data_IF_769605947358
#
_entry.id   IF_769605947358
#
_cell.length_a   1.000
_cell.length_b   1.000
_cell.length_c   1.000
_cell.angle_alpha   90.00
_cell.angle_beta   90.00
_cell.angle_gamma   90.00
#
_symmetry.space_group_name_H-M   'P 1'
#
loop_
_entity.id
_entity.type
_entity.pdbx_description
1 polymer ?
#
# COMPACT_ATOMS: atom_id res chain seq x y z
N UNK A 1 -16.89 -11.28 2.62
CA UNK A 1 -16.99 -10.73 4.35
C UNK A 1 -15.39 -10.68 5.31
N UNK A 2 -14.57 -9.44 4.53
CA UNK A 2 -13.20 -9.32 5.05
C UNK A 2 -13.31 -8.60 5.70
N UNK A 3 -14.08 -8.07 6.36
CA UNK A 3 -14.51 -6.47 7.46
C UNK A 3 -13.00 -7.08 8.90
N UNK A 4 -12.91 -8.33 9.09
CA UNK A 4 -11.90 -8.43 10.13
C UNK A 4 -10.71 -8.97 9.87
N UNK A 5 -10.11 -8.95 8.67
CA UNK A 5 -9.03 -9.94 8.18
C UNK A 5 -7.71 -8.63 8.62
N UNK A 6 -6.52 -9.14 8.51
CA UNK A 6 -5.62 -7.86 8.98
C UNK A 6 -5.29 -7.55 7.60
N UNK A 7 -4.83 -6.16 7.07
CA UNK A 7 -4.84 -5.90 5.79
C UNK A 7 -3.31 -5.88 5.28
N UNK A 8 -2.77 -6.35 4.58
CA UNK A 8 -1.45 -6.59 4.00
C UNK A 8 -0.99 -5.35 2.88
N UNK A 9 0.01 -4.53 2.97
CA UNK A 9 -0.42 -3.49 1.52
C UNK A 9 1.19 -3.50 0.95
N UNK A 10 1.08 -3.53 -0.39
CA UNK A 10 2.55 -3.49 -1.32
C UNK A 10 2.26 -2.18 -1.96
N UNK A 11 3.68 -1.67 -1.72
CA UNK A 11 3.62 0.10 -2.33
C UNK A 11 4.35 0.39 -2.99
N UNK A 12 5.07 -0.78 -3.50
CA UNK A 12 5.84 -0.59 -4.76
C UNK A 12 5.54 -1.24 -5.65
N UNK A 13 5.63 -1.26 -6.94
CA UNK A 13 5.29 -2.10 -8.02
C UNK A 13 6.25 -3.53 -8.06
N UNK A 14 7.24 -3.50 -7.53
CA UNK A 14 8.11 -4.02 -7.03
C UNK A 14 7.70 -5.28 -6.47
N UNK A 15 7.46 -5.30 -5.28
CA UNK A 15 7.00 -5.84 -4.23
C UNK A 15 6.00 -6.93 -4.44
N UNK A 16 4.81 -6.31 -5.25
CA UNK A 16 3.86 -7.47 -5.68
C UNK A 16 4.53 -8.77 -6.24
N UNK A 17 3.62 -9.49 -5.58
CA UNK A 17 4.57 -11.31 -5.86
C UNK A 17 5.41 -11.90 -5.89
N UNK A 18 6.60 -10.97 -5.13
CA UNK A 18 8.01 -10.49 -4.55
C UNK A 18 7.97 -11.54 -2.91
N UNK A 19 7.30 -10.89 -1.96
CA UNK A 19 6.71 -11.30 -0.85
C UNK A 19 6.19 -12.87 -0.93
N UNK A 20 6.15 -14.08 -0.22
CA UNK A 20 5.16 -14.85 0.99
C UNK A 20 3.72 -14.40 1.20
N UNK A 21 3.06 -15.63 0.13
CA UNK A 21 1.51 -15.35 0.58
C UNK A 21 1.50 -15.80 1.94
N UNK A 22 0.27 -15.25 2.98
CA UNK A 22 0.25 -15.59 4.14
C UNK A 22 -1.29 -15.67 4.51
N UNK A 23 -1.61 -16.92 4.78
CA UNK A 23 -2.84 -17.35 5.07
C UNK A 23 -3.77 -16.56 5.70
N UNK A 24 -5.14 -16.04 5.25
CA UNK A 24 -6.38 -15.63 6.49
C UNK A 24 -5.41 -13.96 6.32
N UNK A 25 -5.31 -13.41 5.02
CA UNK A 25 -4.50 -12.15 5.22
C UNK A 25 -5.75 -11.76 3.78
N UNK A 26 -5.60 -10.07 3.50
CA UNK A 26 -6.38 -9.11 2.45
C UNK A 26 -5.19 -8.09 2.20
N UNK A 27 -4.66 -8.72 0.34
CA UNK A 27 -3.68 -8.45 0.27
C UNK A 27 -4.10 -6.68 -0.17
N UNK A 28 -3.95 -5.95 -0.66
CA UNK A 28 -3.83 -4.61 -1.73
C UNK A 28 -2.62 -4.19 -2.23
N UNK A 29 -2.56 -3.72 -3.07
CA UNK A 29 -1.88 -3.60 -4.15
C UNK A 29 -1.46 -2.04 -4.47
N UNK A 30 -1.15 -1.08 -4.55
CA UNK A 30 -1.14 -0.06 -4.59
C UNK A 30 0.07 0.20 -5.93
N UNK A 31 -0.49 0.65 -7.01
CA UNK A 31 0.88 0.61 -8.19
C UNK A 31 1.46 1.88 -8.22
N UNK A 32 2.54 2.53 -7.14
CA UNK A 32 3.30 3.42 -6.92
C UNK A 32 4.09 3.02 -7.50
N UNK A 33 5.07 4.27 -8.37
CA UNK A 33 6.13 4.10 -8.98
C UNK A 33 7.19 3.88 -7.65
N UNK A 34 8.68 3.10 -8.20
CA UNK A 34 9.44 3.09 -7.51
C UNK A 34 10.67 4.37 -7.14
N UNK A 35 11.07 5.30 -5.89
CA UNK A 35 11.73 6.30 -6.04
C UNK A 35 12.80 6.05 -6.00
N UNK A 36 13.32 4.73 -6.23
CA UNK A 36 15.11 4.39 -6.61
C UNK A 36 15.64 5.41 -7.53
N UNK A 37 16.34 5.74 -7.47
CA UNK A 37 17.16 6.47 -8.34
C UNK A 37 16.12 8.34 -9.37
N UNK A 38 15.38 8.27 -8.30
CA UNK A 38 14.03 9.56 -8.62
C UNK A 38 14.55 10.47 -8.16
N UNK A 39 14.23 11.73 -9.19
CA UNK A 39 14.51 13.00 -8.19
C UNK A 39 13.92 13.38 -7.15
N UNK A 40 14.21 14.08 -6.17
CA UNK A 40 13.69 14.70 -5.49
C UNK A 40 12.47 15.23 -5.15
N UNK A 41 11.81 15.81 -5.87
CA UNK A 41 10.53 15.86 -6.62
C UNK A 41 9.42 15.14 -6.64
N UNK A 42 9.90 14.02 -7.64
CA UNK A 42 9.08 12.86 -8.22
C UNK A 42 9.13 11.92 -6.66
N UNK A 43 10.04 11.99 -6.08
CA UNK A 43 9.81 11.18 -4.41
C UNK A 43 8.60 11.78 -3.34
N UNK A 44 8.72 13.02 -3.41
CA UNK A 44 7.70 13.88 -2.79
C UNK A 44 6.41 13.77 -3.51
N UNK A 45 6.19 13.82 -4.80
CA UNK A 45 4.56 12.99 -5.45
C UNK A 45 4.68 11.53 -5.01
N UNK A 46 5.62 10.64 -4.99
CA UNK A 46 4.85 9.37 -4.84
C UNK A 46 4.71 9.15 -3.64
N UNK A 47 5.18 9.75 -2.16
CA UNK A 47 5.13 9.74 -0.39
C UNK A 47 3.91 10.61 -0.77
N UNK A 48 3.43 12.07 -1.49
CA UNK A 48 2.30 11.85 -1.12
C UNK A 48 0.52 11.54 -2.02
N UNK A 49 1.24 10.21 -2.78
CA UNK A 49 0.03 9.46 -3.33
C UNK A 49 -0.04 8.60 -2.38
N UNK A 50 1.34 7.96 -1.70
CA UNK A 50 0.93 6.80 -0.62
C UNK A 50 0.26 7.57 0.27
N UNK A 51 0.37 8.56 0.95
CA UNK A 51 -0.58 9.21 2.07
C UNK A 51 -1.81 9.61 1.98
N UNK A 52 -1.95 9.58 0.17
CA UNK A 52 -3.84 9.71 0.16
C UNK A 52 -4.29 8.01 0.12
N UNK A 53 -3.46 7.19 -0.18
CA UNK A 53 -3.79 5.71 0.26
C UNK A 53 -4.15 5.18 1.30
N UNK A 54 -3.29 5.73 2.19
CA UNK A 54 -3.53 5.64 3.43
C UNK A 54 -4.24 6.09 4.58
N UNK A 55 -5.04 8.10 4.24
CA UNK A 55 -6.02 7.68 3.95
C UNK A 55 -7.47 7.75 3.75
N UNK A 56 -7.68 7.49 2.72
CA UNK A 56 -8.55 6.48 2.48
C UNK A 56 -8.80 5.49 3.18
N UNK A 57 -7.66 4.69 2.96
CA UNK A 57 -7.76 3.63 3.83
C UNK A 57 -7.67 3.62 5.63
N UNK A 58 -7.92 3.98 5.75
CA UNK A 58 -8.14 4.45 7.39
C UNK A 58 -9.74 4.58 7.69
N UNK A 59 -10.37 5.56 6.45
CA UNK A 59 -11.52 5.88 6.20
C UNK A 59 -12.42 4.45 6.36
N UNK A 60 -11.74 3.86 6.17
CA UNK A 60 -12.57 1.79 5.49
C UNK A 60 -12.20 1.33 6.54
N UNK A 61 -11.02 1.59 7.64
CA UNK A 61 -11.05 0.36 8.54
C UNK A 61 -12.47 0.45 9.66
N UNK A 62 -12.00 -0.87 10.38
CA UNK A 62 -13.58 -0.79 11.19
C UNK A 62 -13.04 0.02 12.40
N UNK A 63 -13.74 0.77 13.41
CA UNK A 63 -13.34 1.00 14.38
C UNK A 63 -12.95 -0.07 15.52
N UNK A 64 -11.45 0.72 15.97
CA UNK A 64 -11.29 -0.30 17.03
C UNK A 64 -12.32 -0.93 18.26
#
# INVERSE_FOLDING_TARGET
MDAGLPRVLFVCSHNAGRAPVVPGRRYLDWPVADPDGAPSAAVRAIRDEIDAHISDLFATLPGT
#
